data_IF_640186419019
#
_entry.id   IF_640186419019
#
_cell.length_a   1.000
_cell.length_b   1.000
_cell.length_c   1.000
_cell.angle_alpha   90.00
_cell.angle_beta   90.00
_cell.angle_gamma   90.00
#
_symmetry.space_group_name_H-M   'P 1'
#
loop_
_entity.id
_entity.type
_entity.pdbx_description
1 polymer ?
#
# COMPACT_ATOMS: atom_id res chain seq x y z
N UNK A 1 14.25 -13.10 -10.35
CA UNK A 1 14.71 -14.19 -9.32
C UNK A 1 14.34 -15.46 -9.75
N UNK A 2 15.32 -16.50 -9.97
CA UNK A 2 15.54 -17.74 -9.82
C UNK A 2 15.07 -18.16 -8.70
N UNK A 3 14.00 -19.22 -8.98
CA UNK A 3 13.48 -20.11 -8.22
C UNK A 3 13.97 -21.57 -8.51
N UNK A 4 14.88 -22.25 -7.03
CA UNK A 4 14.94 -24.02 -7.25
C UNK A 4 14.03 -24.33 -6.10
N UNK A 5 13.45 -25.72 -7.02
CA UNK A 5 12.77 -26.54 -5.91
C UNK A 5 13.84 -27.06 -4.48
N UNK A 6 13.14 -27.07 -4.15
CA UNK A 6 13.42 -28.40 -2.57
C UNK A 6 13.90 -29.22 -3.15
N UNK A 7 15.32 -29.76 -3.32
CA UNK A 7 16.16 -30.63 -3.67
C UNK A 7 15.71 -32.21 -2.72
N UNK A 8 14.87 -32.87 -3.27
CA UNK A 8 14.97 -34.37 -2.77
C UNK A 8 16.32 -34.84 -3.73
N UNK A 9 17.46 -34.96 -2.61
CA UNK A 9 18.43 -35.87 -3.17
C UNK A 9 17.62 -37.71 -3.04
N UNK A 10 17.42 -37.75 -4.36
CA UNK A 10 17.61 -39.29 -4.36
C UNK A 10 18.78 -39.75 -4.42
N UNK A 11 19.67 -40.20 -3.60
CA UNK A 11 20.27 -41.65 -3.67
C UNK A 11 20.18 -42.58 -3.56
N UNK A 12 20.37 -43.70 -4.17
CA UNK A 12 20.51 -45.04 -4.08
C UNK A 12 18.57 -45.63 -3.54
N UNK A 13 17.79 -45.68 -4.01
CA UNK A 13 16.68 -46.18 -3.40
C UNK A 13 16.15 -46.46 -2.28
N UNK A 14 16.42 -45.87 -1.51
CA UNK A 14 16.45 -46.10 0.00
C UNK A 14 15.49 -45.09 0.75
N UNK A 15 14.58 -44.82 1.31
CA UNK A 15 13.62 -43.82 1.90
C UNK A 15 14.02 -43.75 3.36
N UNK A 16 15.04 -42.96 3.31
CA UNK A 16 16.10 -41.94 3.98
C UNK A 16 14.66 -40.82 5.05
N UNK A 17 14.02 -41.48 6.02
CA UNK A 17 13.29 -39.88 6.67
C UNK A 17 14.45 -39.23 7.57
N UNK A 18 15.70 -39.47 7.62
CA UNK A 18 16.76 -38.95 8.35
C UNK A 18 16.99 -37.57 7.53
N UNK A 19 16.65 -37.32 6.10
CA UNK A 19 17.38 -36.21 5.49
C UNK A 19 16.68 -35.34 5.56
N UNK A 20 15.80 -35.13 5.34
CA UNK A 20 14.24 -34.05 5.07
C UNK A 20 14.81 -33.22 6.60
N UNK A 21 14.19 -33.43 7.48
CA UNK A 21 14.69 -33.34 8.72
C UNK A 21 16.11 -31.87 8.85
N UNK A 22 17.70 -32.49 8.46
CA UNK A 22 18.71 -32.05 8.58
C UNK A 22 18.52 -30.83 7.34
N UNK A 23 17.82 -30.95 6.14
CA UNK A 23 17.68 -30.36 4.94
C UNK A 23 16.92 -28.91 5.23
N UNK A 24 16.06 -29.22 6.17
CA UNK A 24 14.79 -28.22 6.56
C UNK A 24 15.63 -27.25 7.15
N UNK A 25 16.95 -28.05 8.32
CA UNK A 25 17.08 -27.34 9.31
C UNK A 25 18.46 -26.48 8.33
N UNK A 26 18.72 -26.57 7.38
CA UNK A 26 19.74 -26.07 6.50
C UNK A 26 19.40 -25.12 5.41
N UNK A 27 18.45 -25.36 5.07
CA UNK A 27 17.23 -24.12 4.64
C UNK A 27 16.88 -23.25 5.33
N UNK A 28 16.24 -24.09 6.75
CA UNK A 28 15.64 -22.26 7.60
C UNK A 28 17.45 -21.71 7.95
N UNK A 29 18.41 -22.14 8.56
CA UNK A 29 19.58 -21.46 8.47
C UNK A 29 19.92 -20.57 7.24
N UNK A 30 19.79 -21.15 6.15
CA UNK A 30 19.57 -20.21 4.86
C UNK A 30 19.21 -19.14 4.69
N UNK A 31 17.83 -19.57 5.27
CA UNK A 31 16.84 -18.49 4.71
C UNK A 31 16.79 -17.50 5.97
N UNK A 32 17.38 -17.68 7.42
CA UNK A 32 17.90 -16.90 8.40
C UNK A 32 18.58 -15.54 7.67
N UNK A 33 19.49 -16.14 7.38
CA UNK A 33 20.71 -15.78 6.87
C UNK A 33 20.46 -14.49 5.71
N UNK A 34 19.49 -14.80 4.73
CA UNK A 34 18.98 -13.89 3.97
C UNK A 34 18.13 -12.66 4.37
N UNK A 35 17.07 -13.24 5.08
CA UNK A 35 16.77 -12.09 5.85
C UNK A 35 17.26 -11.13 6.32
N UNK A 36 18.78 -11.57 6.84
CA UNK A 36 19.81 -10.48 6.89
C UNK A 36 20.50 -9.35 6.41
N UNK A 37 20.61 -9.91 4.90
CA UNK A 37 21.28 -9.26 3.86
C UNK A 37 20.38 -8.13 3.34
N UNK A 38 18.94 -8.33 3.30
CA UNK A 38 18.13 -6.81 2.62
C UNK A 38 18.27 -5.91 3.52
N UNK A 39 18.91 -5.46 3.39
CA UNK A 39 19.59 -4.08 4.60
C UNK A 39 18.88 -2.99 3.34
N UNK A 40 18.10 -2.08 3.82
CA UNK A 40 17.45 -0.53 3.24
C UNK A 40 18.93 0.19 3.82
N UNK A 41 19.44 1.25 2.57
CA UNK A 41 20.19 2.03 2.62
C UNK A 41 20.02 2.66 4.34
N UNK A 42 21.05 2.66 4.74
CA UNK A 42 20.80 3.40 6.02
C UNK A 42 21.11 5.33 5.78
N UNK A 43 21.32 5.67 4.75
CA UNK A 43 21.75 7.21 4.18
C UNK A 43 20.86 7.45 2.87
N UNK A 44 19.78 7.86 3.00
CA UNK A 44 18.66 8.37 2.06
C UNK A 44 17.65 9.63 2.32
N UNK A 45 17.69 10.35 1.38
CA UNK A 45 16.15 11.12 1.40
C UNK A 45 15.59 10.54 0.10
N UNK A 46 14.56 10.23 0.73
CA UNK A 46 13.15 10.42 -0.37
C UNK A 46 12.54 11.65 -0.72
N UNK A 47 12.41 12.49 -1.71
CA UNK A 47 11.06 13.88 -1.91
C UNK A 47 10.48 13.64 -3.24
N UNK A 48 8.96 13.93 -2.63
CA UNK A 48 8.09 13.97 -3.75
C UNK A 48 8.06 15.82 -4.63
N UNK A 49 8.58 15.52 -5.65
CA UNK A 49 8.87 16.42 -6.36
C UNK A 49 7.64 17.26 -6.68
N UNK A 50 7.58 18.79 -6.21
CA UNK A 50 6.60 19.45 -6.35
C UNK A 50 6.44 20.31 -7.79
N UNK A 51 5.81 20.92 -8.06
CA UNK A 51 5.32 21.69 -9.18
C UNK A 51 6.52 22.56 -9.72
N UNK A 52 7.47 23.07 -8.96
CA UNK A 52 8.73 23.88 -8.99
C UNK A 52 9.78 23.12 -9.14
N UNK A 53 9.74 22.03 -8.66
CA UNK A 53 11.02 21.52 -9.24
C UNK A 53 11.32 20.82 -10.38
N UNK A 54 9.46 20.71 -10.81
CA UNK A 54 9.80 20.11 -12.39
C UNK A 54 9.32 21.13 -13.32
N UNK A 55 9.97 22.26 -13.08
CA UNK A 55 9.58 23.46 -13.90
C UNK A 55 10.67 23.90 -14.27
N UNK A 56 10.70 24.59 -16.19
CA UNK A 56 11.99 24.73 -16.73
C UNK A 56 12.76 25.63 -16.32
N UNK A 57 12.20 26.47 -15.55
CA UNK A 57 13.27 27.06 -14.66
C UNK A 57 13.64 27.27 -13.01
N UNK A 58 13.11 26.22 -12.82
CA UNK A 58 12.71 25.95 -11.26
C UNK A 58 14.13 25.27 -11.10
N UNK A 59 14.68 24.76 -9.94
CA UNK A 59 15.64 24.07 -9.24
C UNK A 59 14.95 22.94 -8.28
N UNK A 60 15.94 22.08 -8.41
CA UNK A 60 15.33 21.28 -7.20
C UNK A 60 16.01 21.74 -5.70
N UNK A 61 14.41 22.11 -4.71
CA UNK A 61 14.58 22.29 -3.62
C UNK A 61 15.00 21.33 -2.55
N UNK A 62 16.08 21.19 -1.66
CA UNK A 62 16.74 19.90 -1.19
C UNK A 62 16.13 20.07 0.12
N UNK A 63 15.91 19.47 0.86
CA UNK A 63 15.52 19.91 2.41
C UNK A 63 16.60 19.67 3.50
N UNK A 64 16.57 20.61 4.27
CA UNK A 64 18.01 20.79 4.93
C UNK A 64 18.63 19.57 5.61
N UNK A 65 18.04 19.23 6.54
CA UNK A 65 18.53 17.97 7.05
C UNK A 65 18.99 16.84 5.86
N UNK A 66 18.64 16.66 5.01
CA UNK A 66 18.80 15.87 4.02
C UNK A 66 20.19 16.62 3.22
N UNK A 67 20.31 17.50 2.35
CA UNK A 67 21.57 18.24 2.23
C UNK A 67 22.71 17.83 3.54
N UNK A 68 22.22 17.95 4.27
CA UNK A 68 23.76 18.20 5.59
C UNK A 68 23.44 16.82 5.92
N UNK A 69 23.25 15.86 5.82
CA UNK A 69 23.43 14.47 5.74
C UNK A 69 23.79 13.52 4.67
N UNK A 70 23.54 13.80 3.30
CA UNK A 70 23.12 12.85 2.14
C UNK A 70 24.41 13.74 1.21
N UNK A 71 24.84 14.32 1.15
CA UNK A 71 25.88 15.64 0.36
C UNK A 71 26.82 15.79 0.82
N UNK A 72 28.14 15.67 0.22
CA UNK A 72 29.48 16.20 0.79
C UNK A 72 28.97 17.67 1.57
N UNK A 73 29.64 17.58 2.18
CA UNK A 73 29.83 19.39 2.62
C UNK A 73 30.39 20.61 2.26
N UNK A 74 29.25 21.61 2.11
CA UNK A 74 29.31 22.64 1.23
C UNK A 74 30.66 23.32 2.20
N UNK A 75 31.87 24.31 1.37
CA UNK A 75 32.32 25.51 1.84
C UNK A 75 31.60 26.59 1.87
N UNK A 76 31.35 27.47 3.11
CA UNK A 76 30.58 28.23 3.36
C UNK A 76 31.30 29.59 3.54
N UNK A 77 32.84 29.82 3.38
CA UNK A 77 33.60 30.57 3.25
C UNK A 77 33.33 31.33 1.29
N UNK A 78 33.11 30.57 0.67
CA UNK A 78 32.60 31.28 -0.84
C UNK A 78 31.28 31.81 -0.71
N UNK A 79 31.04 32.54 -1.49
CA UNK A 79 30.17 33.48 -1.49
C UNK A 79 29.53 33.20 -3.53
N UNK A 80 28.11 32.52 -3.77
CA UNK A 80 27.61 31.49 -2.74
C UNK A 80 28.32 30.29 -2.80
N UNK A 81 27.91 29.55 -1.34
CA UNK A 81 28.26 28.55 -1.40
C UNK A 81 27.66 27.03 -2.35
N UNK A 82 29.08 26.68 -3.58
CA UNK A 82 28.57 25.28 -4.33
C UNK A 82 29.26 24.55 -4.38
N UNK A 83 28.91 23.73 -5.09
CA UNK A 83 29.96 22.32 -5.54
C UNK A 83 28.89 21.54 -6.71
N UNK A 84 29.84 20.89 -6.99
CA UNK A 84 29.43 19.96 -8.49
C UNK A 84 29.19 18.66 -7.50
N UNK A 85 28.12 18.01 -7.71
CA UNK A 85 27.90 16.25 -7.00
C UNK A 85 27.44 15.46 -8.59
N UNK A 86 27.84 14.69 -8.13
CA UNK A 86 28.12 13.14 -9.76
C UNK A 86 27.31 12.03 -8.68
N UNK A 87 26.33 11.94 -9.03
CA UNK A 87 25.01 11.04 -8.80
C UNK A 87 25.46 9.96 -9.76
N UNK A 88 24.92 8.53 -9.89
CA UNK A 88 24.74 7.35 -10.57
C UNK A 88 23.29 6.72 -10.60
N UNK A 89 22.57 6.42 -11.41
CA UNK A 89 21.14 6.03 -11.05
C UNK A 89 21.32 4.42 -11.40
N UNK A 90 19.82 3.89 -11.20
CA UNK A 90 20.34 2.38 -11.04
C UNK A 90 20.58 1.55 -12.13
N UNK A 91 20.74 2.16 -13.78
CA UNK A 91 21.48 1.92 -15.13
C UNK A 91 23.20 2.34 -14.92
N UNK A 92 23.32 2.64 -14.15
CA UNK A 92 24.88 2.99 -13.89
C UNK A 92 25.18 4.96 -15.29
N UNK A 93 24.39 5.15 -14.82
CA UNK A 93 24.10 6.62 -15.90
C UNK A 93 24.88 7.65 -14.91
N UNK A 94 25.66 8.41 -14.40
CA UNK A 94 26.14 9.68 -13.89
C UNK A 94 25.64 11.03 -14.29
N UNK A 95 24.89 11.19 -13.51
CA UNK A 95 24.08 12.78 -13.71
C UNK A 95 25.12 13.78 -12.73
N UNK A 96 25.07 14.59 -13.53
CA UNK A 96 26.06 16.37 -12.91
C UNK A 96 24.94 16.83 -12.35
N UNK A 97 24.99 17.58 -10.94
CA UNK A 97 24.52 18.83 -10.49
C UNK A 97 25.11 19.69 -10.20
N UNK A 98 24.39 21.06 -10.03
CA UNK A 98 25.01 22.47 -9.04
C UNK A 98 24.34 22.43 -7.98
N UNK A 99 25.04 22.03 -6.28
CA UNK A 99 24.68 21.63 -5.63
C UNK A 99 24.77 23.32 -5.43
N UNK A 100 24.23 24.79 -4.79
CA UNK A 100 24.77 25.38 -4.23
C UNK A 100 23.25 26.00 -3.11
N UNK A 101 23.80 27.10 -2.03
CA UNK A 101 23.53 27.37 -0.72
C UNK A 101 23.28 28.87 -1.24
N UNK A 102 21.73 29.28 -1.47
CA UNK A 102 21.31 30.73 -1.88
C UNK A 102 20.01 30.75 -1.28
N UNK A 103 19.37 32.20 -1.80
CA UNK A 103 17.82 33.08 -2.11
C UNK A 103 17.79 33.00 -0.22
N UNK A 104 16.64 33.59 -0.18
CA UNK A 104 16.14 34.20 1.24
C UNK A 104 14.77 33.80 1.37
N UNK A 105 15.02 33.41 2.46
CA UNK A 105 15.53 32.72 3.72
C UNK A 105 16.23 31.44 2.67
N UNK A 106 17.48 31.73 2.79
CA UNK A 106 19.01 30.84 2.59
C UNK A 106 17.76 29.16 2.50
N UNK A 107 18.29 28.53 1.61
CA UNK A 107 18.10 27.36 1.11
C UNK A 107 19.27 26.19 -0.20
N UNK A 108 19.34 24.66 0.32
CA UNK A 108 19.91 24.22 -0.12
C UNK A 108 19.20 23.55 -2.20
N UNK A 109 19.84 23.89 -3.25
CA UNK A 109 19.34 23.79 -4.25
C UNK A 109 20.11 23.17 -4.95
N UNK A 110 19.38 21.89 -6.20
CA UNK A 110 20.05 21.92 -7.28
C UNK A 110 19.91 22.46 -8.42
N UNK A 111 20.44 23.16 -8.85
CA UNK A 111 20.13 23.90 -10.01
C UNK A 111 21.15 23.62 -11.75
N UNK A 112 21.76 23.56 -11.91
CA UNK A 112 22.57 22.90 -13.56
C UNK A 112 22.52 21.64 -13.59
N UNK A 113 22.48 20.87 -14.74
CA UNK A 113 22.18 19.50 -14.58
C UNK A 113 20.71 19.33 -14.26
N UNK A 114 19.71 19.81 -13.04
CA UNK A 114 18.31 19.29 -12.86
C UNK A 114 16.91 19.17 -14.01
N UNK A 115 17.17 20.65 -14.47
CA UNK A 115 16.38 20.48 -15.77
C UNK A 115 16.65 19.41 -16.88
N UNK A 116 17.61 19.10 -16.86
CA UNK A 116 18.03 18.04 -18.14
C UNK A 116 17.34 16.83 -17.95
N UNK A 117 18.08 16.37 -16.39
CA UNK A 117 17.42 15.46 -15.72
C UNK A 117 16.02 15.20 -16.05
N UNK A 118 15.22 16.07 -15.54
CA UNK A 118 13.86 16.05 -15.07
C UNK A 118 13.52 15.91 -16.36
N UNK A 119 13.50 16.81 -17.64
CA UNK A 119 13.62 16.63 -18.97
C UNK A 119 13.46 15.07 -19.28
N UNK A 120 14.72 14.55 -19.34
CA UNK A 120 15.51 13.26 -20.04
C UNK A 120 14.65 11.89 -19.47
N UNK A 121 14.57 11.98 -17.99
CA UNK A 121 13.98 11.05 -17.39
C UNK A 121 11.93 11.46 -17.05
N UNK A 122 11.94 12.32 -17.60
CA UNK A 122 10.70 12.86 -18.40
C UNK A 122 9.53 12.65 -16.94
N UNK A 123 10.31 13.85 -15.58
CA UNK A 123 9.39 13.56 -14.76
C UNK A 123 8.68 14.60 -14.44
N UNK A 124 7.50 14.61 -13.12
CA UNK A 124 6.69 15.13 -12.93
C UNK A 124 6.05 15.05 -11.63
N UNK A 125 5.23 16.28 -11.31
CA UNK A 125 5.07 16.76 -10.14
C UNK A 125 4.44 15.69 -9.36
N UNK A 126 4.66 14.96 -8.01
CA UNK A 126 4.27 13.98 -7.17
C UNK A 126 4.88 12.49 -7.76
N UNK A 127 5.96 12.12 -8.83
CA UNK A 127 7.00 11.56 -8.72
C UNK A 127 7.86 11.82 -8.00
N UNK A 128 8.67 11.05 -6.97
CA UNK A 128 9.83 11.03 -6.04
C UNK A 128 10.85 11.09 -6.54
N UNK A 129 11.91 11.51 -6.17
CA UNK A 129 13.49 11.51 -6.30
C UNK A 129 13.74 10.84 -4.96
N UNK A 130 15.38 9.99 -4.87
CA UNK A 130 15.71 9.14 -3.88
C UNK A 130 17.28 9.45 -3.94
N UNK A 131 17.91 10.29 -2.52
CA UNK A 131 19.62 10.30 -2.77
C UNK A 131 20.37 9.25 -2.13
N UNK A 132 21.00 8.55 -2.19
CA UNK A 132 21.47 7.33 -1.37
C UNK A 132 23.04 7.90 -1.37
N UNK A 133 23.78 7.43 -0.20
CA UNK A 133 24.54 7.36 -0.07
C UNK A 133 25.27 5.55 0.45
N UNK A 134 26.04 4.91 -0.79
CA UNK A 134 26.39 3.95 -0.44
C UNK A 134 27.18 3.53 0.79
N UNK A 135 27.88 1.95 0.76
CA UNK A 135 28.57 1.51 1.55
C UNK A 135 30.37 2.16 1.11
N UNK A 136 30.37 2.84 0.15
CA UNK A 136 31.45 2.94 -0.56
C UNK A 136 31.35 4.93 -0.66
N UNK A 137 30.46 5.80 0.54
CA UNK A 137 30.36 6.34 0.01
C UNK A 137 30.25 7.26 -0.94
N UNK A 138 29.51 6.49 -2.01
CA UNK A 138 28.73 7.02 -3.65
C UNK A 138 27.24 7.43 -3.92
N UNK A 139 27.47 8.38 -4.28
CA UNK A 139 25.96 9.50 -4.19
C UNK A 139 25.14 8.32 -5.37
N UNK A 140 23.86 7.81 -5.08
CA UNK A 140 23.42 7.29 -5.87
C UNK A 140 21.82 7.84 -6.23
N UNK A 141 21.46 7.58 -7.12
CA UNK A 141 20.18 8.66 -7.48
C UNK A 141 19.05 7.60 -7.92
N UNK A 142 17.85 7.65 -7.31
CA UNK A 142 16.94 6.77 -7.30
C UNK A 142 15.20 7.02 -8.13
N UNK A 143 14.75 6.93 -8.75
CA UNK A 143 13.24 7.02 -9.09
C UNK A 143 12.30 6.43 -8.66
N UNK A 144 11.29 6.92 -8.41
CA UNK A 144 9.83 6.24 -8.29
C UNK A 144 8.93 7.46 -8.60
N UNK A 145 8.15 6.59 -9.40
CA UNK A 145 6.76 7.64 -10.59
C UNK A 145 6.06 7.70 -9.42
N UNK A 146 4.95 8.77 -9.34
CA UNK A 146 3.76 8.66 -8.45
C UNK A 146 2.72 7.40 -9.18
N UNK A 147 2.03 6.52 -8.56
CA UNK A 147 0.81 6.05 -8.96
C UNK A 147 0.01 6.84 -9.75
N UNK A 148 0.23 7.25 -11.13
CA UNK A 148 -1.05 7.85 -11.51
C UNK A 148 -1.55 6.15 -12.43
N UNK A 149 -3.15 6.33 -12.52
CA UNK A 149 -3.56 5.47 -13.35
C UNK A 149 -3.73 5.61 -15.00
N UNK A 150 -2.41 5.22 -15.74
CA UNK A 150 -1.91 5.02 -16.94
C UNK A 150 -2.78 3.99 -17.20
N UNK A 151 -3.62 4.09 -18.02
CA UNK A 151 -4.33 2.87 -19.08
C UNK A 151 -2.65 2.00 -19.04
N UNK A 152 -2.72 0.76 -18.76
CA UNK A 152 -2.13 -0.70 -19.33
C UNK A 152 -1.77 -0.39 -20.19
N UNK A 153 -0.39 0.30 -20.87
CA UNK A 153 -0.37 -0.39 -22.33
C UNK A 153 0.15 -1.78 -22.56
N UNK A 154 -0.90 -3.02 -22.30
CA UNK A 154 -0.24 -3.92 -22.50
C UNK A 154 0.57 -4.08 -23.39
N UNK A 155 2.07 -4.36 -23.46
CA UNK A 155 2.39 -4.99 -24.79
C UNK A 155 1.96 -6.56 -25.20
N UNK A 156 0.86 -6.53 -26.26
CA UNK A 156 0.18 -7.00 -26.77
C UNK A 156 0.64 -8.52 -27.69
N UNK A 157 2.11 -9.35 -26.30
CA UNK A 157 2.65 -10.28 -27.21
C UNK A 157 1.86 -10.81 -26.77
N UNK A 158 1.42 -11.39 -25.96
CA UNK A 158 0.31 -12.61 -25.07
C UNK A 158 -0.79 -12.18 -24.58
N UNK A 159 -2.54 -12.67 -24.32
CA UNK A 159 -3.37 -12.54 -24.26
C UNK A 159 -2.97 -12.86 -22.62
N UNK A 160 -4.17 -12.09 -21.48
CA UNK A 160 -3.95 -12.28 -20.09
C UNK A 160 -4.13 -13.75 -19.63
N UNK A 161 -5.16 -14.30 -19.98
CA UNK A 161 -5.40 -15.72 -19.91
C UNK A 161 -4.11 -16.60 -20.36
N UNK A 162 -3.36 -16.27 -21.29
CA UNK A 162 -2.26 -17.08 -21.55
C UNK A 162 -1.42 -16.76 -20.52
N UNK A 163 -1.15 -16.21 -20.32
CA UNK A 163 -0.06 -15.41 -19.47
C UNK A 163 -0.27 -16.28 -18.11
N UNK A 164 -1.69 -15.87 -17.32
CA UNK A 164 -1.69 -16.81 -16.15
C UNK A 164 -2.10 -18.60 -16.16
N UNK A 165 -1.99 -19.16 -17.37
CA UNK A 165 -1.79 -20.79 -17.46
C UNK A 165 -0.70 -20.53 -17.41
N UNK A 166 0.25 -19.86 -18.37
CA UNK A 166 2.18 -20.14 -18.55
C UNK A 166 2.64 -19.94 -17.64
N UNK A 167 2.39 -19.21 -16.22
CA UNK A 167 2.67 -19.09 -15.56
C UNK A 167 2.52 -20.02 -14.10
N UNK A 168 1.30 -20.65 -14.38
CA UNK A 168 0.45 -22.04 -13.49
C UNK A 168 1.34 -23.34 -14.24
N UNK A 169 1.48 -23.20 -15.49
CA UNK A 169 2.26 -24.32 -15.93
C UNK A 169 3.55 -24.53 -16.24
N UNK A 170 4.13 -23.09 -16.21
CA UNK A 170 5.95 -23.27 -15.79
C UNK A 170 6.41 -23.91 -14.25
N UNK A 171 4.72 -23.20 -13.28
CA UNK A 171 5.75 -24.06 -11.51
C UNK A 171 5.10 -25.30 -11.93
N UNK A 172 4.23 -25.49 -12.31
CA UNK A 172 3.96 -27.02 -12.03
C UNK A 172 5.18 -27.98 -12.77
N UNK A 173 5.54 -27.45 -14.17
CA UNK A 173 6.85 -28.09 -14.70
C UNK A 173 7.56 -28.07 -13.93
N UNK A 174 8.17 -26.90 -13.37
CA UNK A 174 9.32 -26.46 -12.30
C UNK A 174 9.43 -27.54 -11.29
N UNK A 175 8.24 -28.07 -10.59
CA UNK A 175 8.06 -28.52 -9.59
C UNK A 175 8.04 -30.18 -9.67
N UNK A 176 7.04 -30.53 -10.82
CA UNK A 176 7.71 -32.07 -11.39
C UNK A 176 8.70 -32.25 -12.00
N UNK A 177 9.48 -31.89 -12.32
CA UNK A 177 10.71 -31.66 -12.94
C UNK A 177 12.02 -31.89 -12.25
N UNK A 178 11.98 -30.83 -10.93
CA UNK A 178 13.14 -30.38 -10.18
C UNK A 178 13.70 -29.91 -10.68
N UNK A 179 13.27 -28.87 -11.80
CA UNK A 179 13.92 -28.29 -12.54
C UNK A 179 13.73 -26.70 -11.83
N UNK A 180 15.01 -25.78 -12.39
CA UNK A 180 14.40 -24.22 -12.08
C UNK A 180 13.37 -23.32 -12.91
N UNK A 181 13.36 -22.47 -12.19
CA UNK A 181 12.56 -21.29 -13.21
C UNK A 181 12.15 -19.81 -12.57
N UNK A 182 12.05 -18.85 -13.77
CA UNK A 182 12.50 -17.27 -13.44
C UNK A 182 10.80 -16.90 -13.30
N UNK A 183 11.52 -15.99 -12.04
CA UNK A 183 9.89 -15.05 -11.60
C UNK A 183 10.43 -13.29 -11.76
N UNK A 184 9.41 -12.59 -12.22
CA UNK A 184 9.68 -11.36 -12.05
C UNK A 184 8.63 -10.70 -11.19
N UNK A 185 9.06 -10.25 -10.13
CA UNK A 185 8.56 -9.20 -9.00
C UNK A 185 8.65 -7.90 -9.07
N UNK A 186 7.41 -7.12 -8.98
CA UNK A 186 6.98 -5.41 -9.26
C UNK A 186 6.52 -5.32 -7.91
N UNK A 187 7.28 -5.00 -6.80
CA UNK A 187 6.91 -4.46 -5.80
C UNK A 187 5.86 -3.24 -5.85
N UNK A 188 6.56 -2.44 -6.62
CA UNK A 188 5.15 -0.88 -7.37
C UNK A 188 4.24 -1.68 -7.67
N UNK A 189 3.75 -2.66 -8.42
CA UNK A 189 2.77 -2.99 -9.11
C UNK A 189 1.90 -3.50 -7.97
N UNK A 190 2.63 -4.84 -7.44
CA UNK A 190 1.44 -5.11 -5.71
C UNK A 190 2.88 -5.51 -5.03
N UNK A 191 2.07 -4.64 -4.01
CA UNK A 191 2.62 -4.73 -2.80
C UNK A 191 3.16 -6.02 -1.99
N UNK A 192 2.29 -7.11 -1.79
CA UNK A 192 1.75 -8.63 -1.55
C UNK A 192 3.22 -9.23 -1.61
N UNK A 193 4.12 -9.71 -1.08
CA UNK A 193 5.35 -10.27 -1.53
C UNK A 193 4.65 -11.99 -1.25
N UNK A 194 5.35 -12.65 -2.61
CA UNK A 194 4.46 -13.56 -3.09
C UNK A 194 5.95 -15.15 -3.08
N UNK A 195 6.71 -14.07 -2.72
CA UNK A 195 8.17 -15.32 -2.35
C UNK A 195 8.30 -14.86 -0.98
N UNK A 196 8.05 -15.84 -0.31
CA UNK A 196 8.45 -15.51 1.54
C UNK A 196 9.45 -16.92 1.84
N UNK A 197 10.97 -15.79 2.23
CA UNK A 197 11.40 -16.63 2.93
C UNK A 197 11.01 -18.23 4.06
N UNK A 198 11.65 -19.12 3.76
CA UNK A 198 11.23 -20.56 4.67
C UNK A 198 10.99 -20.20 6.30
N UNK A 199 11.74 -19.62 6.98
CA UNK A 199 12.05 -19.03 7.69
C UNK A 199 10.38 -18.00 8.23
N UNK A 200 10.66 -17.26 7.77
CA UNK A 200 9.74 -15.89 8.26
C UNK A 200 8.24 -16.77 8.07
N UNK A 201 7.84 -17.83 6.86
CA UNK A 201 6.81 -18.71 6.60
C UNK A 201 6.42 -19.29 7.77
N UNK A 202 7.40 -20.20 8.46
CA UNK A 202 7.03 -20.67 9.72
C UNK A 202 7.05 -20.40 10.86
N UNK A 203 7.68 -19.13 11.18
CA UNK A 203 7.36 -18.27 12.35
C UNK A 203 6.22 -17.70 12.46
N UNK A 204 6.16 -17.25 11.24
CA UNK A 204 4.13 -17.04 10.72
C UNK A 204 3.16 -18.12 11.27
N UNK A 205 3.85 -19.51 10.67
CA UNK A 205 2.32 -20.09 10.80
C UNK A 205 2.57 -20.69 12.64
N UNK A 206 3.68 -20.62 13.41
CA UNK A 206 3.70 -20.78 14.88
C UNK A 206 2.82 -19.70 15.39
N UNK A 207 2.76 -18.88 14.86
CA UNK A 207 1.55 -17.74 15.44
C UNK A 207 0.44 -17.93 15.57
N UNK A 208 -0.23 -18.47 16.44
CA UNK A 208 -2.13 -18.58 16.66
C UNK A 208 -2.64 -17.50 16.52
N UNK A 209 -3.08 -17.45 15.08
CA UNK A 209 -4.13 -16.34 14.92
C UNK A 209 -5.74 -16.28 15.30
N UNK A 210 -6.23 -15.88 15.81
CA UNK A 210 -7.57 -16.00 15.99
C UNK A 210 -8.28 -14.73 15.71
N UNK A 211 -9.85 -14.93 15.70
CA UNK A 211 -10.95 -13.82 15.29
C UNK A 211 -10.55 -12.63 16.59
N UNK A 212 -10.61 -11.73 16.58
CA UNK A 212 -10.48 -10.47 17.27
C UNK A 212 -9.19 -10.03 17.82
N UNK A 213 -8.20 -10.97 17.60
CA UNK A 213 -6.51 -10.74 17.31
C UNK A 213 -6.32 -9.24 16.68
N UNK A 214 -5.69 -8.38 17.77
CA UNK A 214 -5.16 -7.24 17.28
C UNK A 214 -3.87 -7.72 16.90
N UNK A 215 -3.52 -6.92 15.26
CA UNK A 215 -2.08 -6.96 15.01
C UNK A 215 -1.43 -5.71 14.89
N UNK A 216 -0.75 -5.21 14.35
CA UNK A 216 0.39 -4.32 13.74
C UNK A 216 1.18 -4.86 12.47
N UNK A 217 0.79 -3.90 10.98
CA UNK A 217 1.33 -4.05 10.02
C UNK A 217 2.45 -2.69 9.56
N UNK A 218 3.30 -2.74 8.68
CA UNK A 218 3.99 -2.10 8.46
C UNK A 218 3.93 -1.00 6.92
N UNK A 219 3.95 -0.43 6.47
CA UNK A 219 3.39 0.36 5.34
C UNK A 219 4.34 1.05 5.00
N UNK A 220 5.07 0.90 3.70
CA UNK A 220 5.66 2.33 3.31
C UNK A 220 4.74 3.66 2.88
N UNK A 221 5.75 4.71 3.47
CA UNK A 221 4.93 6.10 3.54
C UNK A 221 5.61 6.59 2.55
N UNK A 222 5.03 7.85 1.49
CA UNK A 222 5.28 8.81 0.64
C UNK A 222 7.04 9.48 0.82
N UNK A 223 7.35 9.45 1.73
CA UNK A 223 8.91 9.55 2.11
C UNK A 223 9.49 8.37 1.94
N UNK A 224 9.35 7.48 1.57
CA UNK A 224 10.14 6.05 1.71
C UNK A 224 10.67 5.82 2.89
N UNK A 225 9.94 6.05 4.37
CA UNK A 225 10.10 6.07 5.60
C UNK A 225 8.84 4.70 5.60
N UNK A 226 8.75 4.09 6.98
CA UNK A 226 7.55 3.22 7.15
C UNK A 226 6.69 3.33 8.44
N UNK A 227 5.72 3.11 8.26
CA UNK A 227 4.78 4.05 9.31
C UNK A 227 4.30 2.43 9.77
N UNK A 228 3.84 2.63 11.08
CA UNK A 228 2.87 1.24 11.89
C UNK A 228 1.30 1.53 11.18
N UNK A 229 0.63 0.67 11.26
CA UNK A 229 -0.56 0.46 11.33
C UNK A 229 -1.29 -0.78 11.93
N UNK A 230 -2.44 -0.32 12.79
CA UNK A 230 -2.79 -1.09 14.02
C UNK A 230 -4.51 -1.97 12.92
N UNK A 231 -4.74 -3.25 13.62
CA UNK A 231 -5.79 -3.46 12.87
C UNK A 231 -6.32 -4.59 13.95
N UNK A 232 -7.85 -5.79 13.80
CA UNK A 232 -8.19 -6.51 14.04
C UNK A 232 -8.36 -7.35 13.39
N UNK A 233 -8.46 -8.68 13.52
CA UNK A 233 -8.57 -10.08 12.63
C UNK A 233 -9.83 -9.77 13.05
N UNK A 234 -10.86 -10.16 11.61
CA UNK A 234 -12.34 -10.44 11.68
C UNK A 234 -12.74 -11.28 11.11
N UNK A 235 -11.96 -12.20 10.09
CA UNK A 235 -12.37 -13.59 9.62
C UNK A 235 -11.02 -14.45 9.19
N UNK A 236 -11.24 -15.19 9.20
CA UNK A 236 -10.02 -16.55 9.10
C UNK A 236 -10.60 -17.54 7.89
N UNK A 237 -10.12 -17.20 6.72
CA UNK A 237 -10.64 -18.24 5.39
C UNK A 237 -10.01 -18.52 4.44
N UNK A 238 -9.79 -19.30 3.72
CA UNK A 238 -9.31 -19.42 2.22
C UNK A 238 -9.70 -18.16 1.38
N UNK A 239 -8.89 -17.77 0.43
CA UNK A 239 -8.90 -16.55 -0.71
C UNK A 239 -9.84 -17.30 -1.83
N UNK A 240 -9.83 -18.16 -2.16
CA UNK A 240 -10.21 -19.05 -3.17
C UNK A 240 -10.29 -20.71 -2.91
N UNK A 241 -11.40 -20.71 -1.54
CA UNK A 241 -11.46 -22.47 -1.75
C UNK A 241 -11.54 -23.21 -2.83
N UNK A 242 -12.06 -23.29 -3.70
CA UNK A 242 -12.52 -23.85 -5.25
C UNK A 242 -10.98 -23.96 -5.60
N UNK A 243 -10.28 -22.93 -6.22
CA UNK A 243 -9.05 -23.52 -6.36
C UNK A 243 -8.22 -23.55 -5.75
N UNK A 244 -7.76 -22.99 -4.71
CA UNK A 244 -6.82 -23.15 -3.97
C UNK A 244 -7.32 -22.97 -2.25
N UNK A 245 -7.62 -24.67 -1.71
CA UNK A 245 -7.73 -25.22 -0.80
C UNK A 245 -6.88 -25.25 0.41
N UNK A 246 -7.14 -24.94 1.80
CA UNK A 246 -5.86 -24.47 2.41
C UNK A 246 -5.18 -23.53 2.11
N UNK A 247 -5.14 -22.65 1.53
CA UNK A 247 -4.38 -21.74 0.91
C UNK A 247 -3.84 -20.45 2.17
N UNK A 248 -2.63 -20.18 2.72
CA UNK A 248 -2.64 -19.22 3.32
C UNK A 248 -2.54 -17.90 2.69
N UNK A 249 -2.34 -17.93 1.35
CA UNK A 249 -2.21 -16.70 0.53
C UNK A 249 -3.53 -15.84 1.03
N UNK A 250 -3.60 -14.41 1.44
CA UNK A 250 -4.56 -13.57 2.00
C UNK A 250 -5.78 -14.11 2.59
N UNK A 251 -5.52 -15.12 3.51
CA UNK A 251 -6.59 -15.89 4.21
C UNK A 251 -7.19 -15.28 5.33
N UNK A 252 -6.45 -13.84 5.97
CA UNK A 252 -6.81 -13.15 7.09
C UNK A 252 -7.99 -11.95 6.47
N UNK A 253 -8.95 -11.99 7.19
CA UNK A 253 -10.14 -11.04 6.96
C UNK A 253 -9.53 -9.79 8.06
N UNK A 254 -9.43 -8.73 7.45
CA UNK A 254 -8.80 -7.58 8.64
C UNK A 254 -9.61 -6.38 8.47
N UNK A 255 -10.13 -5.45 9.91
CA UNK A 255 -10.09 -4.18 9.47
C UNK A 255 -9.26 -3.16 10.17
N UNK A 256 -9.30 -2.37 9.65
CA UNK A 256 -8.06 -1.20 10.12
C UNK A 256 -8.37 -0.24 11.58
N UNK A 257 -7.78 0.20 12.44
CA UNK A 257 -8.39 1.20 13.10
C UNK A 257 -8.33 2.36 13.01
N UNK A 258 -7.34 3.06 11.98
CA UNK A 258 -7.27 4.48 11.27
C UNK A 258 -8.17 4.68 10.34
N UNK A 259 -8.93 5.14 10.25
CA UNK A 259 -9.98 5.18 9.09
C UNK A 259 -9.63 6.50 7.81
N UNK A 260 -8.38 7.02 8.17
CA UNK A 260 -7.66 8.34 7.60
C UNK A 260 -6.66 8.09 6.44
N UNK A 261 -6.43 6.87 6.08
CA UNK A 261 -5.53 6.25 5.00
C UNK A 261 -5.32 5.17 4.11
N UNK A 262 -5.96 5.52 3.19
CA UNK A 262 -6.77 5.30 1.92
C UNK A 262 -6.73 3.62 1.94
N UNK A 263 -6.86 3.30 0.47
CA UNK A 263 -7.08 1.91 0.11
C UNK A 263 -6.28 0.66 0.43
N UNK A 264 -6.50 0.42 2.06
CA UNK A 264 -5.57 -0.73 2.97
C UNK A 264 -6.55 -2.09 2.11
N UNK A 265 -5.68 -3.12 1.94
CA UNK A 265 -6.07 -4.06 2.18
C UNK A 265 -6.68 -4.81 3.05
N UNK A 266 -8.54 -5.63 2.41
CA UNK A 266 -9.14 -6.11 3.54
C UNK A 266 -8.79 -7.55 3.63
N UNK A 267 -7.67 -8.14 2.83
CA UNK A 267 -7.17 -9.47 3.12
C UNK A 267 -5.81 -9.34 3.30
N UNK A 268 -4.80 -9.95 3.71
CA UNK A 268 -3.76 -9.89 4.07
C UNK A 268 -3.32 -11.66 4.32
N UNK A 269 -1.91 -11.60 4.57
CA UNK A 269 -1.13 -12.88 4.46
C UNK A 269 -0.73 -13.74 6.27
N UNK A 270 -0.86 -14.13 6.81
CA UNK A 270 -0.43 -14.47 7.97
C UNK A 270 1.06 -13.80 8.34
N UNK A 271 1.94 -14.45 7.25
CA UNK A 271 3.62 -13.86 7.52
C UNK A 271 3.45 -12.27 7.16
N UNK A 272 2.55 -11.13 6.76
CA UNK A 272 2.41 -9.89 6.60
C UNK A 272 2.44 -9.44 7.96
N UNK A 273 1.68 -9.57 9.19
CA UNK A 273 1.38 -9.53 9.95
C UNK A 273 2.43 -9.56 11.64
N UNK A 274 2.07 -8.59 12.46
CA UNK A 274 2.96 -9.13 13.27
C UNK A 274 1.88 -8.74 14.45
N UNK A 275 1.51 -10.18 15.07
CA UNK A 275 0.98 -10.21 16.51
C UNK A 275 1.09 -9.22 17.38
N UNK A 276 0.06 -8.45 18.08
CA UNK A 276 0.23 -7.33 19.18
C UNK A 276 -0.66 -8.64 20.15
N UNK A 277 0.86 -9.16 20.90
CA UNK A 277 0.65 -9.86 22.13
C UNK A 277 0.01 -8.61 23.07
N UNK A 278 -1.05 -8.69 23.41
CA UNK A 278 -1.89 -7.73 24.18
C UNK A 278 -1.52 -8.69 26.09
N UNK A 279 -1.12 -8.58 26.79
CA UNK A 279 -1.75 -8.88 28.37
C UNK A 279 -2.35 -7.75 28.39
N UNK A 280 -3.50 -8.44 28.29
CA UNK A 280 -4.90 -7.81 29.21
C UNK A 280 -5.32 -6.10 28.55
N UNK A 281 -6.27 -5.88 27.58
CA UNK A 281 -7.58 -4.19 27.58
C UNK A 281 -8.58 -5.39 27.06
N UNK A 282 -9.30 -6.25 28.27
CA UNK A 282 -10.66 -5.91 28.14
C UNK A 282 -11.19 -4.82 29.24
N UNK A 283 -11.73 -3.75 28.89
CA UNK A 283 -11.92 -2.38 29.12
C UNK A 283 -10.69 -1.50 30.14
N UNK A 284 -10.31 -0.24 29.72
CA UNK A 284 -9.82 0.49 30.65
C UNK A 284 -10.19 0.26 32.14
N UNK A 285 -9.47 -0.01 33.22
CA UNK A 285 -10.17 -0.23 34.36
C UNK A 285 -10.93 0.91 34.61
N UNK A 286 -11.81 1.26 35.48
CA UNK A 286 -12.46 2.70 35.55
C UNK A 286 -11.45 3.01 37.02
N UNK A 287 -11.47 3.97 36.70
CA UNK A 287 -10.35 4.98 37.52
C UNK A 287 -10.28 4.97 39.44
N UNK A 288 -10.36 3.73 40.11
CA UNK A 288 -9.58 3.59 40.72
C UNK A 288 -8.47 4.33 41.58
N UNK A 289 -8.33 5.51 41.36
CA UNK A 289 -7.02 6.05 41.77
C UNK A 289 -7.07 5.45 43.17
N UNK A 290 -6.17 5.02 44.03
CA UNK A 290 -6.06 4.31 45.64
C UNK A 290 -5.87 6.07 46.28
N UNK A 291 -6.57 6.08 47.15
CA UNK A 291 -6.77 6.70 47.76
C UNK A 291 -5.65 6.90 49.07
N UNK A 292 -4.27 7.92 48.93
CA UNK A 292 -3.73 8.17 49.95
C UNK A 292 -4.35 8.69 50.97
N UNK A 293 -3.99 7.97 52.68
CA UNK A 293 -4.81 8.06 53.84
C UNK A 293 -4.54 9.94 53.94
N UNK A 294 -5.76 10.29 53.70
CA UNK A 294 -5.66 11.77 54.64
C UNK A 294 -5.57 11.89 56.01
N UNK A 295 -4.98 12.78 56.57
CA UNK A 295 -5.22 13.08 57.67
C UNK A 295 -6.38 14.02 58.42
N UNK A 296 -6.69 13.47 59.85
CA UNK A 296 -7.62 13.75 60.53
C UNK A 296 -8.63 15.34 60.35
N UNK A 297 -9.92 15.85 60.03
CA UNK A 297 -10.17 17.13 60.11
C UNK A 297 -11.10 17.37 59.36
N UNK A 298 -11.37 16.97 58.30
CA UNK A 298 -13.07 17.30 58.15
C UNK A 298 -14.05 16.98 57.92
N UNK A 299 -15.45 17.56 57.70
CA UNK A 299 -16.84 16.96 58.08
C UNK A 299 -16.97 16.60 56.38
N UNK A 300 -17.68 14.77 56.69
CA UNK A 300 -18.27 14.03 55.47
C UNK A 300 -19.39 14.93 54.45
N UNK A 301 -18.84 14.78 52.96
CA UNK A 301 -19.93 14.59 52.05
C UNK A 301 -20.03 13.75 51.11
N UNK A 302 -21.13 13.03 51.50
CA UNK A 302 -20.55 11.45 50.82
C UNK A 302 -21.96 11.52 49.57
N UNK A 303 -22.41 12.87 49.18
CA UNK A 303 -22.96 12.85 48.60
C UNK A 303 -22.31 13.31 46.47
N UNK A 304 -21.67 13.32 46.43
CA UNK A 304 -20.76 13.85 45.34
C UNK A 304 -20.36 12.10 44.27
N UNK A 305 -20.49 11.23 45.47
CA UNK A 305 -19.95 9.84 44.37
C UNK A 305 -21.37 9.25 43.37
N UNK A 306 -22.34 9.42 44.13
CA UNK A 306 -23.53 8.57 43.84
C UNK A 306 -24.22 9.19 42.26
N UNK A 307 -24.01 11.00 42.29
CA UNK A 307 -23.98 11.73 41.48
C UNK A 307 -23.20 11.85 39.97
N UNK A 308 -21.77 11.71 40.37
CA UNK A 308 -20.93 11.15 39.14
C UNK A 308 -21.46 9.99 38.46
N UNK A 309 -21.50 9.04 38.98
CA UNK A 309 -22.13 7.92 38.46
C UNK A 309 -23.67 8.04 37.46
N UNK A 310 -24.48 8.72 38.40
CA UNK A 310 -25.84 8.95 37.43
C UNK A 310 -25.41 9.71 36.49
N UNK A 311 -24.44 10.66 36.56
CA UNK A 311 -24.48 11.61 35.28
C UNK A 311 -23.91 11.24 34.18
N UNK A 312 -22.80 10.21 34.44
CA UNK A 312 -21.88 9.48 33.69
C UNK A 312 -23.02 8.10 32.52
N UNK A 313 -24.08 7.61 33.23
CA UNK A 313 -24.93 6.62 32.65
C UNK A 313 -25.92 6.68 33.24
N UNK A 314 -26.58 7.69 32.27
CA UNK A 314 -28.01 7.80 32.71
C UNK A 314 -29.03 6.63 32.73
N UNK A 315 -28.60 5.43 31.75
CA UNK A 315 -29.85 4.55 31.07
C UNK A 315 -29.32 2.99 32.12
N UNK A 316 -29.07 3.37 33.22
CA UNK A 316 -28.41 1.97 34.09
C UNK A 316 -29.14 2.14 35.73
N UNK A 317 -29.87 3.72 35.59
CA UNK A 317 -30.50 3.71 37.26
C UNK A 317 -31.62 2.62 37.28
N UNK A 318 -31.90 1.72 37.99
CA UNK A 318 -33.12 0.86 38.59
C UNK A 318 -34.91 0.98 38.02
N UNK A 319 -35.35 -0.05 37.26
CA UNK A 319 -36.44 -1.07 37.05
C UNK A 319 -38.05 -0.56 36.59
N UNK A 320 -38.59 -1.25 36.12
CA UNK A 320 -40.13 -1.48 35.77
C UNK A 320 -40.86 -1.04 36.58
N UNK A 321 -41.85 -0.46 35.32
CA UNK A 321 -43.29 0.97 35.35
C UNK A 321 -43.84 0.81 34.44
N UNK A 322 -44.95 -0.02 34.15
CA UNK A 322 -45.43 0.13 32.82
C UNK A 322 -46.58 1.71 32.92
N UNK A 323 -45.88 2.82 31.69
CA UNK A 323 -46.76 3.52 31.69
C UNK A 323 -46.31 4.25 30.40
N UNK A 324 -47.15 4.50 28.98
CA UNK A 324 -46.26 5.05 27.74
C UNK A 324 -46.03 6.65 27.74
N UNK A 325 -45.70 6.78 26.37
CA UNK A 325 -45.87 8.11 25.98
C UNK A 325 -44.76 9.35 26.46
N UNK A 326 -44.10 9.77 25.36
CA UNK A 326 -43.45 9.64 23.98
C UNK A 326 -41.91 10.36 23.67
N UNK A 327 -40.83 10.21 23.74
CA UNK A 327 -39.42 10.96 22.93
C UNK A 327 -39.95 12.04 21.65
N UNK A 328 -38.94 12.79 22.17
CA UNK A 328 -39.02 14.71 21.90
C UNK A 328 -38.40 15.14 20.29
N UNK A 329 -38.09 14.30 19.81
CA UNK A 329 -37.28 14.02 18.48
C UNK A 329 -38.15 13.92 17.07
N UNK A 330 -39.52 13.53 17.36
CA UNK A 330 -40.11 13.70 16.23
C UNK A 330 -41.78 13.45 16.52
N UNK A 331 -42.55 14.05 16.50
CA UNK A 331 -43.90 13.82 16.58
C UNK A 331 -44.71 13.45 14.99
N UNK A 332 -45.13 11.94 16.19
CA UNK A 332 -46.31 11.47 14.74
C UNK A 332 -46.13 9.93 14.37
N UNK A 333 -45.02 8.98 14.84
CA UNK A 333 -44.45 7.99 13.92
C UNK A 333 -43.87 6.90 14.97
N UNK A 334 -44.48 5.49 15.05
CA UNK A 334 -43.87 4.44 15.93
C UNK A 334 -42.88 3.57 14.85
N UNK A 335 -41.20 3.74 15.73
CA UNK A 335 -40.12 3.18 15.42
C UNK A 335 -40.70 1.71 14.01
N UNK A 336 -41.57 1.56 14.16
CA UNK A 336 -42.28 0.02 13.22
C UNK A 336 -42.38 0.85 11.75
N UNK A 337 -43.12 1.78 12.34
CA UNK A 337 -43.68 2.58 10.82
C UNK A 337 -42.40 2.95 10.25
N UNK A 338 -41.21 3.35 11.12
CA UNK A 338 -40.07 3.97 9.80
C UNK A 338 -39.64 2.98 9.11
N UNK A 339 -39.29 1.84 10.03
CA UNK A 339 -38.66 0.53 9.30
C UNK A 339 -39.24 -0.12 8.28
N UNK A 340 -40.71 -0.17 7.86
CA UNK A 340 -41.48 -0.25 7.01
C UNK A 340 -41.15 0.59 6.36
N UNK A 341 -40.51 1.33 5.90
CA UNK A 341 -40.84 2.72 5.13
C UNK A 341 -40.01 3.23 3.81
N UNK A 342 -38.46 2.06 4.92
CA UNK A 342 -36.95 1.59 4.06
C UNK A 342 -37.11 0.07 3.27
N UNK A 343 -38.44 -0.10 3.32
CA UNK A 343 -38.55 -1.69 2.47
C UNK A 343 -39.37 -1.24 1.16
N UNK A 344 -39.77 -0.06 0.79
CA UNK A 344 -41.00 0.31 -0.61
C UNK A 344 -39.94 1.09 -1.02
N UNK A 345 -39.58 0.31 -1.99
CA UNK A 345 -38.26 1.10 -3.26
C UNK A 345 -38.02 -0.55 -3.81
N UNK A 346 -38.75 -1.07 -4.17
CA UNK A 346 -38.75 -2.76 -5.01
C UNK A 346 -39.29 -2.02 -6.62
N UNK A 347 -38.08 -2.00 -7.64
CA UNK A 347 -39.05 -1.81 -9.14
C UNK A 347 -38.98 -3.00 -9.70
N UNK A 348 -40.46 -3.26 -10.09
CA UNK A 348 -40.79 -4.92 -10.74
C UNK A 348 -40.34 -4.76 -11.56
N UNK A 349 -39.75 -6.15 -11.87
CA UNK A 349 -39.60 -7.14 -12.48
C UNK A 349 -40.81 -7.01 -14.16
N UNK A 350 -40.29 -7.20 -14.79
CA UNK A 350 -41.35 -7.52 -17.02
C UNK A 350 -40.63 -8.09 -17.42
N UNK A 351 -40.62 -9.89 -17.90
CA UNK A 351 -40.16 -10.36 -19.13
C UNK A 351 -41.23 -10.41 -20.01
N UNK A 352 -40.80 -10.70 -21.22
CA UNK A 352 -40.71 -11.47 -22.26
C UNK A 352 -42.12 -10.29 -23.50
N UNK A 353 -41.99 -10.58 -24.53
CA UNK A 353 -42.13 -10.28 -25.87
C UNK A 353 -41.23 -9.99 -27.00
N UNK A 354 -41.97 -11.23 -27.77
CA UNK A 354 -41.10 -11.77 -29.40
C UNK A 354 -41.40 -10.47 -30.24
N UNK A 355 -40.84 -11.11 -31.49
CA UNK A 355 -41.14 -10.94 -32.81
C UNK A 355 -41.04 -9.17 -33.76
N UNK A 356 -40.87 -9.37 -35.05
CA UNK A 356 -39.80 -9.39 -35.79
C UNK A 356 -39.55 -8.44 -36.84
N UNK A 357 -38.22 -8.59 -37.61
CA UNK A 357 -37.63 -8.45 -38.81
C UNK A 357 -38.59 -8.24 -40.25
N UNK A 358 -38.37 -6.95 -40.68
CA UNK A 358 -39.02 -6.72 -42.15
C UNK A 358 -37.73 -6.29 -43.10
N UNK A 359 -37.69 -6.71 -44.23
CA UNK A 359 -36.41 -6.34 -45.47
C UNK A 359 -36.85 -5.16 -45.86
N UNK A 360 -35.64 -5.02 -46.82
CA UNK A 360 -35.15 -4.38 -48.16
C UNK A 360 -36.29 -3.53 -48.79
N UNK A 361 -35.53 -1.98 -48.94
CA UNK A 361 -35.41 -2.31 -50.49
C UNK A 361 -35.16 -0.49 -51.00
N UNK A 362 -33.74 -0.61 -52.18
CA UNK A 362 -33.78 0.34 -52.66
C UNK A 362 -34.29 -0.11 -54.03
N UNK A 363 -34.84 0.78 -55.02
CA UNK A 363 -33.74 1.70 -56.07
C UNK A 363 -34.40 3.16 -56.44
N UNK A 364 -33.80 4.16 -56.90
CA UNK A 364 -33.64 4.38 -58.53
C UNK A 364 -33.91 6.06 -58.52
N UNK A 365 -33.45 6.96 -59.01
CA UNK A 365 -33.75 8.36 -59.84
C UNK A 365 -34.28 9.30 -59.50
N UNK A 366 -34.15 10.56 -59.62
CA UNK A 366 -33.13 11.51 -60.23
C UNK A 366 -32.52 13.07 -59.77
N UNK A 367 -31.52 13.47 -59.99
CA UNK A 367 -31.21 14.49 -60.19
C UNK A 367 -31.39 15.98 -59.22
N UNK A 368 -30.36 16.46 -58.57
CA UNK A 368 -29.93 17.52 -59.02
C UNK A 368 -28.29 18.50 -58.14
N UNK A 369 -27.85 18.82 -58.90
CA UNK A 369 -26.44 19.43 -58.73
C UNK A 369 -26.23 20.62 -57.45
N UNK A 370 -25.66 20.47 -56.66
CA UNK A 370 -24.47 21.88 -56.80
C UNK A 370 -23.17 21.50 -55.48
N UNK A 371 -22.15 22.28 -56.21
CA UNK A 371 -20.79 21.95 -55.62
C UNK A 371 -20.79 22.26 -54.40
N UNK A 372 -19.30 22.22 -53.68
CA UNK A 372 -18.62 22.43 -52.83
C UNK A 372 -17.30 21.62 -52.81
N UNK A 373 -15.98 22.48 -53.71
CA UNK A 373 -14.82 22.37 -53.36
C UNK A 373 -13.30 22.43 -52.70
N UNK A 374 -12.84 21.59 -52.38
CA UNK A 374 -11.89 21.73 -51.12
C UNK A 374 -10.60 22.34 -52.20
N UNK A 375 -9.49 22.88 -51.57
CA UNK A 375 -8.22 23.65 -51.65
C UNK A 375 -8.28 24.68 -52.79
N UNK A 376 -7.43 25.76 -51.88
CA UNK A 376 -6.12 26.55 -52.71
C UNK A 376 -5.16 27.55 -51.63
N UNK A 377 -4.18 27.27 -52.07
CA UNK A 377 -2.53 27.60 -51.51
C UNK A 377 -2.17 29.20 -52.05
N UNK A 378 -1.86 29.45 -50.97
CA UNK A 378 -0.07 30.47 -50.81
C UNK A 378 -0.37 31.55 -52.32
N UNK A 379 0.23 32.69 -51.37
CA UNK A 379 1.23 33.21 -51.42
C UNK A 379 1.38 34.87 -51.61
N UNK A 380 2.67 35.77 -50.26
CA UNK A 380 3.34 36.52 -51.49
C UNK A 380 4.45 37.36 -50.58
N UNK A 381 5.95 37.38 -50.96
CA UNK A 381 6.73 38.60 -50.45
C UNK A 381 7.25 39.43 -51.50
N UNK A 382 7.42 40.68 -51.21
CA UNK A 382 8.75 40.87 -52.31
C UNK A 382 10.01 40.89 -51.81
#
# INVERSE_FOLDING_TARGET
MTLQPVNKVVKDGKNLYSTSAQYDKEALLASDMGLKHSRQPAEFFCKTLTASDTSTHGGFSVPRRAAEKIFPPLDFSMQPPAQELVARDLHENAWTFRHIYRGQPKRHLLTTGWSVFVSTKRLFAGDSVLFIRDAKSQLLLGLRRANRQQPALSSSVISSDSMHIGILAAAAHAAANFSPFTIFYNPRASPSEFVVPLAKYYKAMYTQVSLGMRFRMMFETEESGVRRYMGTVTGISDLDPVRWKNSQWRNLQVGWDESTAGERPRRVSIWEIEPVVSPFFICPPPFFRPRFPKQPGMPDDDSDVESAFKRAMPWLGDDFGMRGTPSSIFPGLSLVQWMNMQQSNQFPAAQSGFFPSTVSSNPLHNNLSIDDPSKLLNFQAP
#
